data_IF_279839060044
#
_entry.id   IF_279839060044
#
_cell.length_a   1.000
_cell.length_b   1.000
_cell.length_c   1.000
_cell.angle_alpha   90.00
_cell.angle_beta   90.00
_cell.angle_gamma   90.00
#
_symmetry.space_group_name_H-M   'P 1'
#
loop_
_entity.id
_entity.type
_entity.pdbx_description
1 polymer ?
#
# COMPACT_ATOMS: atom_id res chain seq x y z
N UNK A 1 12.99 10.49 17.93
CA UNK A 1 12.82 10.35 17.37
C UNK A 1 12.85 10.15 17.49
N UNK A 2 13.37 11.02 16.53
CA UNK A 2 13.45 10.66 16.38
C UNK A 2 13.64 10.79 15.65
N UNK A 3 13.47 10.75 15.80
CA UNK A 3 13.34 10.67 14.83
C UNK A 3 13.00 10.01 13.43
N UNK A 4 12.61 10.11 13.60
CA UNK A 4 12.27 10.30 12.31
C UNK A 4 11.98 11.26 12.09
N UNK A 5 11.64 10.97 12.09
CA UNK A 5 11.86 11.70 11.96
C UNK A 5 11.64 12.88 11.38
N UNK A 6 12.56 12.71 11.45
CA UNK A 6 13.09 13.64 11.18
C UNK A 6 12.92 14.07 9.34
N UNK A 7 12.31 13.24 9.42
CA UNK A 7 12.04 14.00 8.33
C UNK A 7 10.97 14.55 7.97
N UNK A 8 11.27 15.37 8.51
CA UNK A 8 10.15 16.27 8.53
C UNK A 8 9.58 16.83 6.97
N UNK A 9 9.71 16.62 7.00
CA UNK A 9 9.82 16.96 5.76
C UNK A 9 9.27 17.83 5.09
N UNK A 10 8.74 17.55 3.90
CA UNK A 10 7.76 18.03 3.44
C UNK A 10 6.59 17.36 3.30
N UNK A 11 5.55 17.25 2.99
CA UNK A 11 4.43 16.75 2.71
C UNK A 11 3.75 17.20 1.73
N UNK A 12 4.37 16.28 0.78
CA UNK A 12 3.68 16.19 -0.46
C UNK A 12 2.45 15.63 -0.70
N UNK A 13 1.43 16.53 -1.49
CA UNK A 13 0.36 15.53 -2.06
C UNK A 13 0.25 14.33 -2.10
N UNK A 14 0.86 14.15 -3.17
CA UNK A 14 1.29 12.55 -3.94
C UNK A 14 1.51 11.57 -2.60
N UNK A 15 2.70 12.20 -1.29
CA UNK A 15 2.61 11.46 -0.67
C UNK A 15 1.31 11.26 0.32
N UNK A 16 0.64 12.61 0.25
CA UNK A 16 -0.61 12.02 1.52
C UNK A 16 -1.61 11.33 0.41
N UNK A 17 -1.96 10.98 -0.81
CA UNK A 17 -2.58 10.40 -1.36
C UNK A 17 -2.19 8.74 -1.24
N UNK A 18 -0.40 8.62 -1.88
CA UNK A 18 -0.04 7.27 -1.80
C UNK A 18 -0.72 6.93 -0.14
N UNK A 19 -0.17 7.60 0.54
CA UNK A 19 -0.55 6.94 2.01
C UNK A 19 -2.29 6.53 2.37
N UNK A 20 -2.90 7.40 1.86
CA UNK A 20 -4.36 7.50 1.85
C UNK A 20 -5.04 5.48 1.31
N UNK A 21 -3.88 5.31 -0.11
CA UNK A 21 -4.18 4.46 -0.69
C UNK A 21 -3.36 3.06 -0.09
N UNK A 22 -2.23 3.37 0.74
CA UNK A 22 -1.61 2.29 1.13
C UNK A 22 -2.55 1.78 2.33
N UNK A 23 -3.53 3.00 3.31
CA UNK A 23 -4.35 2.55 4.40
C UNK A 23 -5.62 1.76 3.83
N UNK A 24 -5.68 2.31 2.88
CA UNK A 24 -7.08 1.36 2.39
C UNK A 24 -6.66 -0.42 1.72
N UNK A 25 -5.19 -0.37 1.53
CA UNK A 25 -4.70 -1.34 1.21
C UNK A 25 -4.88 -2.31 2.05
N UNK A 26 -4.14 -2.11 3.45
CA UNK A 26 -3.98 -2.20 4.34
C UNK A 26 -5.77 -3.16 4.68
N UNK A 27 -6.41 -2.06 4.82
CA UNK A 27 -7.81 -2.47 5.19
C UNK A 27 -8.26 -3.73 4.48
N UNK A 28 -8.14 -3.35 3.27
CA UNK A 28 -9.03 -4.68 2.29
C UNK A 28 -7.96 -5.69 3.00
N UNK A 29 -6.36 -5.78 2.92
CA UNK A 29 -6.01 -7.17 3.22
C UNK A 29 -6.92 -7.71 4.36
N UNK A 30 -6.83 -7.06 5.21
CA UNK A 30 -7.10 -7.27 6.55
C UNK A 30 -8.61 -7.99 6.28
N UNK A 31 -9.34 -7.74 5.65
CA UNK A 31 -10.62 -8.20 5.41
C UNK A 31 -10.81 -9.32 5.02
N UNK A 32 -9.93 -9.60 3.57
CA UNK A 32 -9.94 -10.58 2.72
C UNK A 32 -9.35 -12.21 3.43
N UNK A 33 -8.36 -11.37 4.92
CA UNK A 33 -7.79 -12.28 5.72
C UNK A 33 -8.80 -12.70 6.14
N UNK A 34 -9.78 -11.60 6.94
CA UNK A 34 -10.66 -12.11 7.96
C UNK A 34 -11.52 -13.68 7.05
N UNK A 35 -12.05 -13.16 5.56
CA UNK A 35 -12.95 -13.85 5.45
C UNK A 35 -12.36 -15.52 4.99
N UNK A 36 -11.01 -14.95 5.15
CA UNK A 36 -10.35 -16.55 4.99
C UNK A 36 -10.44 -17.55 5.63
N UNK A 37 -10.17 -16.66 6.93
CA UNK A 37 -9.82 -17.37 7.96
C UNK A 37 -11.36 -17.66 8.16
N UNK A 38 -12.54 -16.89 8.37
CA UNK A 38 -13.88 -17.86 8.84
C UNK A 38 -14.52 -18.70 7.62
N UNK A 39 -13.48 -19.18 6.79
CA UNK A 39 -14.30 -19.71 5.94
C UNK A 39 -14.95 -19.11 4.46
N UNK A 40 -14.58 -18.48 4.40
CA UNK A 40 -15.78 -17.70 3.54
C UNK A 40 -15.35 -17.84 2.04
N UNK A 41 -14.02 -17.39 2.15
CA UNK A 41 -13.19 -17.20 0.79
C UNK A 41 -11.59 -18.46 1.15
N UNK A 42 -12.21 -19.02 -0.11
CA UNK A 42 -10.84 -19.80 -0.14
C UNK A 42 -9.61 -19.18 -0.18
N UNK A 43 -8.91 -20.43 0.00
CA UNK A 43 -7.38 -19.34 0.25
C UNK A 43 -6.51 -18.96 -0.68
N UNK A 44 -6.92 -19.73 -2.00
CA UNK A 44 -6.49 -19.19 -3.27
C UNK A 44 -7.04 -18.13 -4.09
N UNK A 45 -8.65 -18.29 -3.44
CA UNK A 45 -9.46 -16.74 -3.85
C UNK A 45 -8.84 -15.70 -3.23
N UNK A 46 -8.68 -15.96 -2.07
CA UNK A 46 -7.90 -14.56 -0.87
C UNK A 46 -6.73 -14.24 -1.49
N UNK A 47 -6.02 -15.09 -2.43
CA UNK A 47 -4.63 -14.82 -2.74
C UNK A 47 -4.50 -14.58 -4.15
N UNK A 48 -5.62 -14.24 -4.49
CA UNK A 48 -5.47 -13.74 -6.34
C UNK A 48 -6.48 -12.16 -5.75
N UNK A 49 -6.82 -12.11 -4.87
CA UNK A 49 -7.46 -11.03 -4.44
C UNK A 49 -6.35 -10.19 -4.11
N UNK A 50 -5.61 -10.66 -2.98
CA UNK A 50 -4.47 -9.68 -2.54
C UNK A 50 -3.64 -9.93 -3.60
N UNK A 51 -3.35 -10.34 -4.59
CA UNK A 51 -2.53 -9.94 -5.70
C UNK A 51 -2.99 -9.03 -6.69
N UNK A 52 -4.57 -8.60 -6.62
CA UNK A 52 -4.99 -7.33 -7.71
C UNK A 52 -4.81 -6.40 -6.81
N UNK A 53 -4.76 -6.36 -5.80
CA UNK A 53 -5.13 -5.22 -4.38
C UNK A 53 -3.25 -4.77 -4.56
N UNK A 54 -2.69 -5.82 -4.86
CA UNK A 54 -1.28 -5.53 -5.01
C UNK A 54 -0.78 -4.47 -6.06
N UNK A 55 -1.63 -5.24 -7.17
CA UNK A 55 -1.21 -4.72 -9.00
C UNK A 55 -1.51 -2.60 -8.46
N UNK A 56 -3.10 -3.24 -8.21
CA UNK A 56 -3.91 -1.15 -8.00
C UNK A 56 -2.47 -0.94 -6.96
N UNK A 57 -1.97 -1.37 -5.79
CA UNK A 57 -1.38 0.23 -4.94
C UNK A 57 0.30 -0.25 -5.83
N UNK A 58 0.60 -0.99 -6.45
CA UNK A 58 2.10 -0.71 -7.44
C UNK A 58 1.68 0.41 -8.21
N UNK A 59 0.08 0.27 -9.02
CA UNK A 59 -0.12 1.54 -9.97
C UNK A 59 -0.16 2.57 -10.03
N UNK A 60 -0.63 2.78 -8.25
CA UNK A 60 -0.79 3.89 -7.99
C UNK A 60 0.58 4.77 -7.52
N UNK A 61 1.37 3.91 -7.00
CA UNK A 61 2.91 4.26 -6.25
C UNK A 61 3.53 4.62 -7.64
N UNK A 62 3.13 4.24 -8.69
CA UNK A 62 3.78 4.58 -10.00
C UNK A 62 3.39 5.93 -10.72
N UNK A 63 1.92 6.20 -10.36
CA UNK A 63 1.18 7.36 -11.16
C UNK A 63 1.19 8.34 -10.34
N UNK A 64 1.91 7.86 -9.24
CA UNK A 64 1.90 9.29 -8.18
C UNK A 64 3.45 9.71 -8.09
N UNK A 65 4.17 9.25 -8.40
CA UNK A 65 5.93 8.91 -8.67
C UNK A 65 6.46 8.91 -7.39
N UNK A 66 6.16 8.19 -6.49
CA UNK A 66 6.38 7.80 -5.57
C UNK A 66 7.71 6.93 -5.55
N UNK A 67 8.98 7.32 -4.40
CA UNK A 67 9.71 7.01 -4.74
C UNK A 67 10.70 6.84 -5.96
N UNK A 68 10.47 7.50 -7.18
CA UNK A 68 11.08 7.78 -8.17
C UNK A 68 12.29 9.38 -8.06
N UNK A 69 13.14 8.82 -7.34
CA UNK A 69 14.14 9.92 -7.22
C UNK A 69 15.21 8.75 -7.62
N UNK A 70 16.17 9.71 -8.86
CA UNK A 70 17.32 9.14 -9.05
C UNK A 70 18.63 8.64 -8.15
N UNK A 71 18.25 9.45 -7.06
CA UNK A 71 19.65 9.01 -6.34
C UNK A 71 18.87 8.09 -5.27
N UNK A 72 17.85 7.51 -5.41
CA UNK A 72 17.41 6.24 -4.49
C UNK A 72 17.57 5.77 -5.06
N UNK A 73 17.30 5.71 -6.63
CA UNK A 73 17.56 4.51 -7.42
C UNK A 73 18.67 3.81 -7.44
N UNK A 74 19.60 3.77 -6.57
CA UNK A 74 21.07 3.26 -7.00
C UNK A 74 20.92 2.22 -6.41
#
# INVERSE_FOLDING_TARGET
MHPHSRYRGEIKPENLMFNANLQEFAQRISYICNLETAGKLSPDRAYEEIKDLWQQLSASKEELGIGENPFQQQ
#
